data_IF_812820947635
#
_entry.id   IF_812820947635
#
_cell.length_a   1.000
_cell.length_b   1.000
_cell.length_c   1.000
_cell.angle_alpha   90.00
_cell.angle_beta   90.00
_cell.angle_gamma   90.00
#
_symmetry.space_group_name_H-M   'P 1'
#
loop_
_entity.id
_entity.type
_entity.pdbx_description
1 polymer ?
#
# COMPACT_ATOMS: atom_id res chain seq x y z
N UNK A 1 -10.23 26.74 -3.98
CA UNK A 1 -8.65 27.13 -4.62
C UNK A 1 -8.15 25.52 -4.86
N UNK A 2 -7.60 25.46 -5.67
CA UNK A 2 -6.80 23.79 -5.78
C UNK A 2 -5.54 24.34 -4.32
N UNK A 3 -5.74 23.24 -3.97
CA UNK A 3 -4.71 23.47 -2.96
C UNK A 3 -3.53 22.93 -3.56
N UNK A 4 -2.10 23.85 -3.54
CA UNK A 4 -1.22 23.71 -4.22
C UNK A 4 -0.43 22.05 -3.47
N UNK A 5 -0.22 21.43 -4.42
CA UNK A 5 0.37 19.86 -4.16
C UNK A 5 2.11 20.77 -3.21
N UNK A 6 2.30 19.89 -2.22
CA UNK A 6 3.58 20.15 -2.05
C UNK A 6 4.76 18.93 -2.50
N UNK A 7 4.99 18.25 -3.14
CA UNK A 7 5.23 17.46 -4.07
C UNK A 7 5.02 17.10 -5.18
N UNK A 8 5.47 17.02 -6.77
CA UNK A 8 4.83 16.92 -7.55
C UNK A 8 6.47 16.44 -8.37
N UNK A 9 5.70 15.22 -8.94
CA UNK A 9 6.64 14.38 -9.47
C UNK A 9 6.44 14.30 -11.51
N UNK A 10 7.08 14.78 -12.45
CA UNK A 10 6.64 14.69 -13.31
C UNK A 10 7.23 14.20 -14.57
N UNK A 11 7.32 13.03 -15.21
CA UNK A 11 7.87 12.49 -16.27
C UNK A 11 9.34 11.89 -15.87
N UNK A 12 9.46 11.33 -14.58
CA UNK A 12 10.68 11.36 -14.16
C UNK A 12 10.46 9.66 -14.24
N UNK A 13 11.81 9.98 -15.22
CA UNK A 13 12.47 8.38 -15.79
C UNK A 13 14.19 8.24 -15.06
N UNK A 14 15.06 7.14 -14.91
CA UNK A 14 15.97 6.89 -14.25
C UNK A 14 16.29 5.55 -15.13
N UNK A 15 17.20 5.52 -16.17
CA UNK A 15 18.22 4.66 -16.31
C UNK A 15 19.67 4.43 -15.29
N UNK A 16 20.13 3.05 -15.44
CA UNK A 16 21.30 2.43 -15.00
C UNK A 16 22.09 1.97 -16.09
N UNK A 17 22.97 2.59 -17.02
CA UNK A 17 23.47 1.99 -17.81
C UNK A 17 22.26 1.51 -19.06
N UNK A 18 22.31 -0.18 -19.21
CA UNK A 18 20.79 0.09 -20.69
C UNK A 18 19.75 -0.28 -20.01
N UNK A 19 19.46 -0.39 -18.31
CA UNK A 19 18.37 -0.84 -17.72
C UNK A 19 17.57 0.60 -17.22
N UNK A 20 16.22 0.50 -17.36
CA UNK A 20 15.32 1.50 -17.23
C UNK A 20 14.89 0.73 -15.77
N UNK A 21 15.28 1.89 -14.85
CA UNK A 21 14.61 1.78 -13.32
C UNK A 21 13.12 2.21 -13.15
N UNK A 22 13.35 3.72 -13.62
CA UNK A 22 11.81 4.23 -13.46
C UNK A 22 11.69 4.50 -14.91
N UNK A 23 10.18 5.09 -15.33
CA UNK A 23 9.67 4.70 -16.79
C UNK A 23 8.47 6.14 -16.37
N UNK A 24 8.57 7.26 -16.80
CA UNK A 24 7.42 8.24 -16.92
C UNK A 24 6.61 8.03 -15.88
N UNK A 25 7.23 8.54 -14.03
CA UNK A 25 6.55 8.32 -13.07
C UNK A 25 6.08 9.29 -13.03
N UNK A 26 4.92 9.79 -13.02
CA UNK A 26 4.16 11.32 -12.58
C UNK A 26 3.05 10.91 -10.82
N UNK A 27 3.14 11.82 -10.14
CA UNK A 27 2.37 11.85 -8.90
C UNK A 27 2.19 13.16 -8.17
N UNK A 28 1.98 13.40 -8.07
CA UNK A 28 1.25 14.44 -6.81
C UNK A 28 0.80 14.15 -5.15
N UNK A 29 1.77 15.21 -4.12
CA UNK A 29 1.06 14.47 -3.18
C UNK A 29 1.16 15.93 -2.04
N UNK A 30 -0.30 15.81 -1.46
CA UNK A 30 -0.38 18.02 -0.61
C UNK A 30 0.37 17.77 0.47
N UNK A 31 0.05 18.98 1.20
CA UNK A 31 0.74 19.12 2.52
C UNK A 31 0.25 18.56 3.34
N UNK A 32 0.86 17.57 4.46
CA UNK A 32 0.11 16.50 5.32
C UNK A 32 -0.21 15.25 4.61
N UNK A 33 -0.10 15.03 3.63
CA UNK A 33 -0.26 13.33 2.95
C UNK A 33 0.64 12.28 3.34
N UNK A 34 0.20 11.34 3.62
CA UNK A 34 1.06 10.30 4.09
C UNK A 34 1.15 9.62 2.59
N UNK A 35 2.08 9.39 1.63
CA UNK A 35 2.14 8.71 0.44
C UNK A 35 2.80 7.31 0.68
N UNK A 36 2.56 6.40 0.13
CA UNK A 36 3.14 4.93 0.16
C UNK A 36 3.41 4.34 -1.27
N UNK A 37 4.97 4.17 -1.43
CA UNK A 37 5.00 3.74 -2.08
C UNK A 37 5.32 2.12 -2.02
N UNK A 38 4.00 1.07 -2.87
CA UNK A 38 4.55 -0.11 -2.54
C UNK A 38 4.51 -0.79 -4.19
N UNK A 39 5.05 -2.22 -4.18
CA UNK A 39 5.03 -3.09 -4.98
C UNK A 39 6.08 -3.93 -4.65
N UNK A 40 6.49 -4.91 -5.75
CA UNK A 40 7.29 -5.92 -5.33
C UNK A 40 9.00 -5.44 -5.43
N UNK A 41 9.66 -6.28 -5.21
CA UNK A 41 11.36 -6.03 -4.63
C UNK A 41 11.42 -5.56 -6.47
N UNK A 42 12.76 -4.95 -6.49
CA UNK A 42 12.99 -4.31 -7.72
C UNK A 42 12.41 -3.62 -8.78
N UNK A 43 10.85 -3.56 -8.20
CA UNK A 43 9.91 -2.37 -8.83
C UNK A 43 10.81 -0.62 -9.11
N UNK A 44 11.53 -0.66 -8.73
CA UNK A 44 12.01 1.04 -8.65
C UNK A 44 11.59 1.78 -7.09
N UNK A 45 11.23 1.46 -6.42
CA UNK A 45 10.56 1.95 -4.90
C UNK A 45 11.74 2.50 -4.46
N UNK A 46 12.76 2.04 -4.14
CA UNK A 46 13.95 2.56 -3.46
C UNK A 46 14.85 3.43 -4.39
N UNK A 47 14.90 3.26 -5.83
CA UNK A 47 15.28 4.32 -6.49
C UNK A 47 13.80 5.95 -6.68
N UNK A 48 13.35 5.66 -6.76
CA UNK A 48 12.09 6.98 -6.75
C UNK A 48 12.69 7.68 -5.52
N UNK A 49 12.49 7.12 -3.95
CA UNK A 49 12.99 7.44 -3.20
C UNK A 49 14.47 7.85 -3.07
N UNK A 50 15.30 7.49 -3.28
CA UNK A 50 16.61 8.00 -3.70
C UNK A 50 17.00 9.43 -4.57
N UNK A 51 16.17 9.38 -5.77
CA UNK A 51 15.73 10.62 -6.40
C UNK A 51 14.96 11.85 -5.41
N UNK A 52 13.62 11.57 -4.85
CA UNK A 52 13.56 12.34 -4.41
C UNK A 52 14.39 12.75 -3.15
N UNK A 53 15.21 12.05 -2.42
CA UNK A 53 16.26 12.67 -1.42
C UNK A 53 17.51 13.34 -2.02
N UNK A 54 17.66 13.08 -3.19
CA UNK A 54 18.94 13.75 -3.80
C UNK A 54 19.86 12.51 -3.82
N UNK A 55 19.90 11.61 -3.40
CA UNK A 55 20.87 11.02 -3.72
C UNK A 55 21.17 10.09 -5.03
N UNK A 56 20.21 10.50 -5.88
CA UNK A 56 20.47 10.22 -7.38
C UNK A 56 19.96 11.60 -7.97
N UNK A 57 20.25 11.56 -8.65
CA UNK A 57 19.38 12.41 -10.31
C UNK A 57 19.11 11.82 -11.31
N UNK A 58 17.43 12.56 -11.76
CA UNK A 58 16.84 11.70 -12.71
C UNK A 58 17.53 11.86 -14.27
N UNK A 59 17.61 10.69 -14.80
CA UNK A 59 17.76 10.49 -16.51
C UNK A 59 16.89 12.00 -17.45
N UNK A 60 15.75 11.93 -16.74
CA UNK A 60 14.47 13.00 -16.83
C UNK A 60 13.36 13.43 -16.27
N UNK A 61 12.61 14.53 -16.81
CA UNK A 61 11.45 14.46 -15.93
C UNK A 61 12.26 15.51 -14.57
N UNK A 62 11.17 16.28 -13.89
CA UNK A 62 11.24 17.33 -13.00
C UNK A 62 10.45 16.45 -11.39
N UNK A 63 11.41 17.27 -10.03
CA UNK A 63 10.82 17.02 -9.11
C UNK A 63 10.27 18.63 -8.65
N UNK A 64 9.53 18.62 -8.42
CA UNK A 64 8.81 20.28 -7.17
C UNK A 64 8.70 19.65 -5.81
N UNK A 65 9.20 20.63 -4.85
CA UNK A 65 8.43 20.61 -3.44
C UNK A 65 8.45 21.90 -3.43
N UNK A 66 7.01 22.60 -2.82
CA UNK A 66 6.86 24.01 -2.73
C UNK A 66 6.80 24.48 -3.50
N UNK A 67 7.02 24.18 -4.48
CA UNK A 67 6.82 24.60 -6.62
C UNK A 67 8.70 25.03 -6.84
N UNK A 68 9.17 24.66 -6.14
CA UNK A 68 10.21 24.62 -6.09
C UNK A 68 11.45 23.69 -7.10
N UNK A 69 11.88 23.58 -8.44
CA UNK A 69 12.39 22.20 -8.96
C UNK A 69 14.00 22.18 -7.52
N UNK A 70 13.78 20.20 -7.49
CA UNK A 70 14.71 19.89 -6.31
C UNK A 70 15.83 19.03 -6.98
N UNK A 71 15.30 18.95 -8.63
CA UNK A 71 16.00 17.58 -9.45
C UNK A 71 17.54 17.45 -9.46
N UNK A 72 17.78 18.12 -8.90
CA UNK A 72 19.55 18.24 -9.36
C UNK A 72 19.99 19.05 -7.80
N UNK A 73 19.29 19.39 -6.92
CA UNK A 73 19.55 19.50 -5.60
C UNK A 73 20.48 18.77 -4.89
N UNK A 74 21.27 18.81 -4.16
CA UNK A 74 21.95 17.76 -3.38
C UNK A 74 21.49 17.27 -2.03
N UNK A 75 21.72 16.25 -1.18
CA UNK A 75 20.43 16.38 -0.18
C UNK A 75 20.49 17.18 0.98
N UNK A 76 21.58 17.86 0.60
CA UNK A 76 22.07 18.64 2.06
C UNK A 76 20.60 19.95 1.99
N UNK A 77 20.59 20.55 0.60
CA UNK A 77 19.94 21.35 0.45
C UNK A 77 18.72 21.26 -0.60
N UNK A 78 18.14 20.17 0.37
CA UNK A 78 16.83 20.03 0.05
C UNK A 78 16.16 20.12 1.64
N UNK A 79 14.69 20.30 0.84
CA UNK A 79 13.33 21.00 2.50
C UNK A 79 12.69 19.18 3.10
N UNK A 80 14.07 18.23 3.09
CA UNK A 80 13.58 16.86 3.33
C UNK A 80 14.58 16.22 4.24
N UNK A 81 13.90 15.46 5.13
CA UNK A 81 14.82 14.61 6.19
C UNK A 81 14.25 12.82 6.18
N UNK A 82 15.69 12.20 5.98
CA UNK A 82 15.19 10.46 5.53
C UNK A 82 14.97 9.57 6.98
N UNK A 83 14.61 8.74 7.05
CA UNK A 83 14.46 8.03 8.43
C UNK A 83 15.04 6.36 6.98
N UNK A 84 16.18 6.07 7.43
CA UNK A 84 16.89 4.69 7.07
C UNK A 84 16.46 3.28 7.46
N UNK A 85 16.37 2.49 6.50
CA UNK A 85 15.32 0.96 7.31
C UNK A 85 16.73 0.68 8.55
N UNK A 86 18.37 0.96 8.21
CA UNK A 86 19.07 1.20 9.61
C UNK A 86 19.21 1.99 10.62
N UNK A 87 17.92 2.42 10.29
CA UNK A 87 17.84 4.02 11.33
C UNK A 87 18.90 4.91 11.43
N UNK A 88 20.51 4.25 11.39
CA UNK A 88 21.60 5.03 10.64
C UNK A 88 21.70 5.97 12.10
N UNK A 89 21.68 5.54 13.40
CA UNK A 89 21.71 6.40 14.35
C UNK A 89 23.57 6.42 15.26
N UNK A 90 23.76 7.45 14.90
CA UNK A 90 25.17 7.79 15.77
C UNK A 90 25.36 6.65 16.54
N UNK A 91 26.20 5.67 16.62
CA UNK A 91 26.20 5.11 17.63
C UNK A 91 26.97 5.41 19.49
N UNK A 92 28.30 6.58 19.10
CA UNK A 92 29.00 7.71 20.19
C UNK A 92 28.05 8.39 20.47
N UNK A 93 26.84 9.19 20.05
CA UNK A 93 25.89 9.98 20.86
C UNK A 93 24.69 9.35 21.47
N UNK A 94 24.53 10.06 22.58
CA UNK A 94 23.22 9.58 23.05
C UNK A 94 22.08 9.82 22.36
N UNK A 95 20.70 9.50 22.72
CA UNK A 95 19.24 9.95 22.19
C UNK A 95 19.11 11.49 21.94
N UNK A 96 19.74 12.36 23.01
CA UNK A 96 19.29 13.95 22.72
C UNK A 96 20.25 14.32 21.75
N UNK A 97 21.36 14.25 21.85
CA UNK A 97 22.32 14.15 20.65
C UNK A 97 22.33 13.76 19.79
N UNK A 98 21.78 12.94 19.23
CA UNK A 98 21.26 12.38 17.82
C UNK A 98 19.80 13.00 17.08
N UNK A 99 19.00 13.59 18.43
CA UNK A 99 17.90 14.01 18.17
C UNK A 99 18.02 15.83 17.49
N UNK A 100 19.71 16.27 18.38
CA UNK A 100 20.12 17.69 18.51
C UNK A 100 21.16 17.78 17.08
N UNK A 101 21.49 16.60 16.40
CA UNK A 101 22.61 16.85 15.65
C UNK A 101 22.27 18.04 14.13
N UNK A 102 21.08 17.31 13.33
CA UNK A 102 20.57 18.51 12.72
C UNK A 102 20.32 19.87 12.80
N UNK A 103 19.46 19.99 13.88
CA UNK A 103 19.89 21.60 13.94
C UNK A 103 20.84 22.10 14.82
N UNK A 104 21.93 21.16 15.13
CA UNK A 104 23.29 22.21 15.34
C UNK A 104 24.16 22.03 13.92
N UNK A 105 23.88 21.37 13.25
CA UNK A 105 24.44 21.21 11.57
C UNK A 105 23.42 23.06 11.26
N UNK A 106 22.41 22.90 10.44
CA UNK A 106 21.66 24.16 10.80
C UNK A 106 21.91 25.27 10.50
N UNK A 107 22.50 25.01 12.42
CA UNK A 107 22.99 26.43 13.18
C UNK A 107 21.62 27.22 13.65
N UNK A 108 21.00 26.42 14.07
CA UNK A 108 19.36 26.97 14.56
C UNK A 108 20.31 27.34 15.93
N UNK A 109 19.40 28.29 16.79
CA UNK A 109 19.70 28.89 17.45
C UNK A 109 19.83 28.07 19.09
N UNK A 110 20.11 28.02 20.10
CA UNK A 110 20.05 26.62 21.26
C UNK A 110 19.07 27.33 21.66
N UNK A 111 18.44 27.84 22.23
CA UNK A 111 17.10 27.99 22.85
C UNK A 111 16.10 27.51 22.30
N UNK A 112 16.24 27.53 20.70
CA UNK A 112 14.77 27.38 19.97
C UNK A 112 15.08 25.72 19.76
N UNK A 113 16.68 25.09 19.89
CA UNK A 113 16.86 23.67 19.93
C UNK A 113 16.25 22.98 21.30
N UNK A 114 16.74 23.65 22.42
CA UNK A 114 16.14 22.90 23.52
C UNK A 114 14.94 22.42 23.27
N UNK A 115 14.16 23.58 23.33
CA UNK A 115 12.89 23.62 23.26
C UNK A 115 11.75 22.42 22.66
N UNK A 116 12.63 22.35 21.37
CA UNK A 116 11.96 21.75 20.62
C UNK A 116 12.50 20.23 20.39
N UNK A 117 13.34 20.02 21.01
CA UNK A 117 14.31 18.93 21.56
C UNK A 117 13.27 18.14 22.37
N UNK A 118 13.23 18.79 23.02
CA UNK A 118 12.24 18.82 24.70
C UNK A 118 10.53 18.13 24.27
N UNK A 119 10.11 18.41 23.46
CA UNK A 119 8.46 18.67 22.97
C UNK A 119 8.39 17.22 22.21
N UNK A 120 9.78 17.39 21.25
CA UNK A 120 9.82 15.76 20.58
C UNK A 120 10.18 14.63 21.70
N UNK A 121 10.88 15.04 22.08
CA UNK A 121 11.14 13.45 22.99
C UNK A 121 10.46 13.29 23.67
N UNK A 122 9.31 14.24 24.63
CA UNK A 122 7.82 13.80 24.97
C UNK A 122 6.84 13.27 23.62
N UNK A 123 6.67 13.95 22.92
CA UNK A 123 5.69 13.36 21.83
C UNK A 123 6.12 11.68 21.34
N UNK A 124 7.67 11.63 21.28
CA UNK A 124 8.01 10.08 20.51
C UNK A 124 8.15 9.52 21.90
N UNK A 125 7.99 9.70 23.46
CA UNK A 125 7.63 9.21 24.75
C UNK A 125 9.36 8.34 24.99
N UNK A 126 10.73 9.47 24.40
CA UNK A 126 11.46 9.05 25.16
C UNK A 126 12.14 9.62 25.91
N UNK A 127 11.85 10.69 26.91
CA UNK A 127 12.08 12.14 28.14
C UNK A 127 12.98 11.06 28.80
N UNK A 128 12.50 9.61 29.36
CA UNK A 128 13.48 8.95 30.48
C UNK A 128 14.78 8.71 29.44
N UNK A 129 14.99 8.23 28.24
CA UNK A 129 15.68 7.90 27.62
C UNK A 129 16.73 8.73 26.67
N UNK A 130 16.73 10.14 27.22
CA UNK A 130 17.17 11.00 26.71
C UNK A 130 19.16 11.03 27.00
N UNK A 131 19.39 10.32 27.87
CA UNK A 131 20.63 10.20 28.03
C UNK A 131 21.75 8.85 27.83
N UNK A 132 20.85 7.85 27.08
CA UNK A 132 21.06 6.54 26.75
C UNK A 132 21.97 6.86 25.54
N UNK A 133 22.59 5.78 25.46
CA UNK A 133 23.29 5.70 23.78
C UNK A 133 22.29 4.21 23.34
N UNK A 134 22.40 4.12 21.91
CA UNK A 134 21.44 3.87 20.90
C UNK A 134 21.48 2.05 21.36
N UNK A 135 22.84 1.83 21.49
CA UNK A 135 22.63 0.04 21.69
C UNK A 135 21.91 -0.58 23.24
N UNK A 136 21.55 0.88 24.00
CA UNK A 136 20.87 0.39 25.65
C UNK A 136 19.19 0.36 25.01
N UNK A 137 19.13 0.88 23.62
CA UNK A 137 17.36 1.25 23.16
C UNK A 137 17.31 -0.44 22.45
N UNK A 138 16.09 -0.49 22.77
CA UNK A 138 15.27 -1.51 21.81
C UNK A 138 14.65 -0.64 20.31
N UNK A 139 14.35 -1.93 19.38
CA UNK A 139 14.66 -1.31 17.96
C UNK A 139 13.44 -0.42 17.78
N UNK A 140 12.29 -0.41 18.43
CA UNK A 140 11.06 0.39 18.21
C UNK A 140 11.59 2.02 18.80
N UNK A 141 12.47 1.66 19.90
CA UNK A 141 12.92 3.15 20.45
C UNK A 141 13.95 3.78 19.94
N UNK A 142 14.76 2.93 18.84
CA UNK A 142 15.88 3.46 18.01
C UNK A 142 15.43 4.22 16.96
N UNK A 143 14.22 3.53 16.28
CA UNK A 143 13.10 4.06 15.32
C UNK A 143 12.53 5.16 15.85
N UNK A 144 12.17 5.56 16.64
CA UNK A 144 11.86 6.42 16.86
C UNK A 144 12.30 7.64 17.60
N UNK A 145 13.67 7.14 17.74
CA UNK A 145 15.02 8.64 18.07
C UNK A 145 15.16 8.54 16.40
N UNK A 146 15.44 7.78 15.55
CA UNK A 146 15.57 7.78 14.21
C UNK A 146 14.34 9.07 13.50
N UNK A 147 12.64 8.61 14.20
CA UNK A 147 11.84 9.56 13.76
C UNK A 147 12.32 10.96 14.19
N UNK A 148 12.71 11.18 15.52
CA UNK A 148 12.44 12.70 16.15
C UNK A 148 13.54 13.42 15.68
N UNK A 149 14.88 12.60 15.52
CA UNK A 149 16.41 13.27 14.60
C UNK A 149 15.91 13.63 13.02
N UNK A 150 14.68 12.88 12.57
CA UNK A 150 14.18 13.44 10.99
C UNK A 150 13.18 14.95 11.60
N UNK A 151 12.43 15.07 12.67
CA UNK A 151 11.74 15.74 12.50
C UNK A 151 12.30 17.09 13.00
N UNK A 152 13.29 17.08 14.08
CA UNK A 152 13.89 17.99 14.74
C UNK A 152 14.60 19.32 13.65
N UNK A 153 14.76 18.89 12.43
CA UNK A 153 15.28 19.74 11.53
C UNK A 153 14.04 20.62 10.77
N UNK A 154 12.62 20.10 11.51
CA UNK A 154 11.75 20.34 10.64
C UNK A 154 11.22 20.56 9.15
N UNK A 155 11.27 19.30 8.22
CA UNK A 155 11.47 19.33 6.67
C UNK A 155 10.06 19.32 6.40
N UNK A 156 9.76 20.07 4.84
CA UNK A 156 8.49 19.83 4.47
C UNK A 156 8.04 18.94 4.49
N UNK A 157 9.02 17.53 4.09
CA UNK A 157 9.43 16.57 3.84
C UNK A 157 10.12 15.34 4.47
N UNK A 158 9.64 14.32 5.02
CA UNK A 158 10.02 13.01 5.76
C UNK A 158 9.89 11.82 4.95
N UNK A 159 10.88 11.32 4.57
CA UNK A 159 11.13 10.26 3.75
C UNK A 159 11.33 8.35 4.53
N UNK A 160 10.94 7.41 4.14
CA UNK A 160 11.50 6.57 4.84
C UNK A 160 11.30 5.44 4.01
N UNK A 161 12.79 4.62 4.00
CA UNK A 161 13.08 3.63 3.52
C UNK A 161 12.87 2.17 4.87
N UNK A 162 11.71 2.04 4.40
CA UNK A 162 11.48 0.48 4.96
C UNK A 162 11.83 0.67 6.41
N UNK A 163 11.07 1.51 7.05
CA UNK A 163 11.54 1.68 8.70
C UNK A 163 10.78 0.62 9.20
N UNK A 164 9.88 -0.15 9.61
CA UNK A 164 9.31 -1.16 10.26
C UNK A 164 10.34 -2.63 9.57
N UNK A 165 10.84 -2.99 8.75
CA UNK A 165 11.39 -4.52 8.13
C UNK A 165 12.07 -4.89 9.24
N UNK A 166 12.60 -4.17 10.19
CA UNK A 166 13.72 -5.13 11.19
C UNK A 166 12.94 -5.44 12.65
N UNK A 167 11.89 -5.14 12.41
CA UNK A 167 10.89 -5.19 13.86
C UNK A 167 9.87 -6.76 13.53
N UNK A 168 10.04 -7.33 14.78
CA UNK A 168 8.84 -8.47 14.91
C UNK A 168 7.42 -7.74 14.28
N UNK A 169 6.75 -8.90 14.41
CA UNK A 169 5.21 -8.43 13.61
C UNK A 169 4.33 -7.50 14.77
N UNK A 170 4.44 -8.12 15.94
CA UNK A 170 3.73 -7.16 16.74
C UNK A 170 4.22 -5.79 17.25
N UNK A 171 5.46 -5.52 17.32
CA UNK A 171 5.88 -4.65 17.48
C UNK A 171 5.76 -3.57 16.24
N UNK A 172 5.99 -3.99 14.75
CA UNK A 172 5.57 -3.51 13.80
C UNK A 172 4.33 -2.77 13.75
N UNK A 173 3.23 -3.59 14.32
CA UNK A 173 1.55 -3.05 14.58
C UNK A 173 1.63 -1.72 15.28
N UNK A 174 2.29 -2.16 16.50
CA UNK A 174 2.43 -0.81 17.46
C UNK A 174 3.07 0.23 17.12
N UNK A 175 4.41 0.08 16.24
CA UNK A 175 5.07 1.32 15.60
C UNK A 175 4.08 2.03 14.74
N UNK A 176 3.84 1.44 13.54
CA UNK A 176 2.90 1.81 12.63
C UNK A 176 1.86 2.60 13.18
N UNK A 177 0.54 2.15 14.16
CA UNK A 177 -0.24 2.96 14.68
C UNK A 177 1.27 4.57 15.21
N UNK A 178 1.85 4.32 16.21
CA UNK A 178 2.49 5.41 16.34
C UNK A 178 2.88 6.60 15.54
N UNK A 179 4.05 5.97 14.21
CA UNK A 179 4.22 6.87 13.28
C UNK A 179 2.92 7.70 12.97
N UNK A 180 2.14 6.69 12.63
CA UNK A 180 0.81 7.73 11.48
C UNK A 180 0.25 8.42 12.72
N UNK A 181 -0.19 8.23 13.74
CA UNK A 181 -0.40 9.11 15.24
C UNK A 181 0.55 10.06 15.11
N UNK A 182 1.51 10.04 15.21
CA UNK A 182 2.51 11.32 14.93
C UNK A 182 2.66 12.63 13.71
N UNK A 183 2.70 10.96 12.69
CA UNK A 183 2.08 12.17 11.62
C UNK A 183 1.07 13.04 11.48
N UNK A 184 -0.12 12.77 11.87
CA UNK A 184 -1.63 13.10 12.00
C UNK A 184 -1.36 14.25 13.14
N UNK A 185 -0.77 14.04 14.23
CA UNK A 185 -0.36 15.52 15.14
C UNK A 185 0.47 16.12 14.83
N UNK A 186 1.27 16.07 13.93
CA UNK A 186 2.86 17.20 13.55
C UNK A 186 2.21 17.71 12.27
N UNK A 187 1.65 17.07 11.46
CA UNK A 187 0.98 17.55 10.07
C UNK A 187 2.26 17.37 9.11
N UNK A 188 3.25 16.73 8.95
CA UNK A 188 4.19 16.66 8.17
C UNK A 188 4.00 15.91 6.78
N UNK A 189 4.15 15.89 6.15
CA UNK A 189 4.04 15.01 4.47
C UNK A 189 4.94 14.47 4.51
N UNK A 190 4.47 12.87 4.99
CA UNK A 190 5.61 11.81 4.41
C UNK A 190 5.56 10.47 2.72
N UNK A 191 6.52 10.36 2.88
CA UNK A 191 6.62 8.92 1.39
C UNK A 191 7.50 7.69 2.25
N UNK A 192 6.76 7.19 2.68
CA UNK A 192 7.13 5.78 3.14
C UNK A 192 7.07 4.66 1.81
N UNK A 193 8.07 3.77 1.75
CA UNK A 193 8.48 3.19 1.23
C UNK A 193 8.30 1.63 1.80
N UNK A 194 7.99 0.96 1.29
CA UNK A 194 7.27 -0.77 2.03
C UNK A 194 7.18 -1.73 0.94
N UNK A 195 7.22 -3.00 1.04
CA UNK A 195 7.22 -4.11 0.24
C UNK A 195 5.53 -4.69 1.08
N UNK A 196 5.31 -4.45 2.43
CA UNK A 196 4.15 -4.80 3.14
C UNK A 196 2.95 -3.67 2.57
N UNK A 197 1.61 -5.00 2.47
CA UNK A 197 0.54 -4.45 1.88
C UNK A 197 -0.69 -3.54 3.48
N UNK A 198 -0.01 -4.65 4.37
CA UNK A 198 -1.03 -3.81 5.36
C UNK A 198 -0.51 -2.52 6.23
N UNK A 199 0.99 -1.95 5.87
CA UNK A 199 1.32 -1.09 6.22
C UNK A 199 0.94 -0.11 5.15
N UNK A 200 0.68 -0.35 3.79
CA UNK A 200 0.30 0.59 2.82
C UNK A 200 -1.12 0.84 3.15
N UNK A 201 -1.85 0.02 3.21
CA UNK A 201 -3.25 -0.22 3.20
C UNK A 201 -4.04 0.56 4.52
N UNK A 202 -3.06 0.38 5.51
CA UNK A 202 -3.58 0.80 7.24
C UNK A 202 -3.11 2.80 7.06
N UNK A 203 -1.43 2.82 6.71
CA UNK A 203 -1.25 4.09 7.02
C UNK A 203 -1.30 5.54 5.93
N UNK A 204 -1.33 4.59 4.73
CA UNK A 204 -1.73 5.79 3.88
C UNK A 204 -3.05 6.78 3.70
N UNK A 205 -2.77 7.77 3.14
CA UNK A 205 -3.88 8.57 2.33
C UNK A 205 -3.86 8.19 1.19
N UNK A 206 -2.66 7.78 0.42
CA UNK A 206 -2.59 7.74 -1.02
C UNK A 206 -1.58 6.43 -0.94
N UNK A 207 -1.57 5.40 -2.22
CA UNK A 207 -0.52 4.87 -2.39
C UNK A 207 -0.40 4.73 -4.03
N UNK A 208 0.90 4.86 -4.21
CA UNK A 208 1.29 4.56 -5.32
C UNK A 208 2.12 2.75 -5.38
N UNK A 209 1.39 1.91 -6.05
CA UNK A 209 1.79 1.03 -6.79
C UNK A 209 2.81 0.73 -7.85
N UNK A 210 3.65 0.65 -7.56
CA UNK A 210 4.46 0.62 -8.46
C UNK A 210 4.96 -1.03 -9.36
N UNK A 211 5.10 -1.02 -10.47
CA UNK A 211 5.57 -2.45 -11.03
C UNK A 211 6.73 -2.10 -12.62
N UNK A 212 7.62 -2.77 -12.50
CA UNK A 212 8.28 -2.47 -13.42
C UNK A 212 8.88 -1.31 -14.43
N UNK A 213 8.89 -0.42 -12.87
CA UNK A 213 9.71 0.54 -13.10
C UNK A 213 8.58 1.98 -13.40
N UNK A 214 7.17 1.42 -13.65
CA UNK A 214 6.36 2.82 -13.85
C UNK A 214 4.76 2.50 -12.54
N UNK A 215 4.16 3.30 -12.59
CA UNK A 215 3.27 3.65 -11.76
C UNK A 215 1.75 2.73 -11.72
N UNK A 216 1.85 1.66 -11.63
CA UNK A 216 0.61 0.95 -12.29
C UNK A 216 -0.76 1.10 -11.67
N UNK A 217 -0.98 1.54 -10.82
CA UNK A 217 -1.74 2.61 -9.64
C UNK A 217 -1.86 3.26 -9.14
N UNK A 218 -2.73 4.73 -8.77
CA UNK A 218 -2.63 5.21 -7.25
C UNK A 218 -3.62 5.62 -7.15
N UNK A 219 -4.17 5.68 -5.85
CA UNK A 219 -5.58 5.67 -5.58
C UNK A 219 -5.16 6.03 -3.70
N UNK A 220 -6.66 5.94 -3.11
CA UNK A 220 -6.51 5.89 -1.67
C UNK A 220 -6.50 4.26 -0.83
N UNK A 221 -6.02 3.48 -0.06
CA UNK A 221 -5.90 2.37 0.22
C UNK A 221 -7.33 1.84 -0.13
N UNK A 222 -8.51 2.23 -0.25
CA UNK A 222 -9.87 1.35 -0.84
C UNK A 222 -10.07 1.64 -2.17
N UNK A 223 -9.65 2.35 -2.91
CA UNK A 223 -9.83 2.65 -4.55
C UNK A 223 -8.43 1.22 -4.65
N UNK A 224 -7.57 1.17 -4.04
CA UNK A 224 -6.51 0.01 -5.41
C UNK A 224 -6.94 -1.44 -4.48
N UNK A 225 -7.44 -1.38 -3.43
CA UNK A 225 -8.13 -2.57 -2.79
C UNK A 225 -9.44 -3.19 -3.99
N UNK A 226 -10.42 -2.09 -3.81
CA UNK A 226 -11.96 -2.40 -4.16
C UNK A 226 -12.16 -2.04 -5.11
N UNK A 227 -11.21 -1.70 -5.91
CA UNK A 227 -11.37 -0.70 -7.76
C UNK A 227 -10.33 -0.80 -8.30
N UNK A 228 -9.36 -2.16 -8.10
CA UNK A 228 -8.38 -2.86 -9.15
C UNK A 228 -8.29 -2.63 -10.47
N UNK A 229 -7.24 -2.11 -11.45
CA UNK A 229 -7.44 -1.70 -12.59
C UNK A 229 -7.04 -2.65 -13.34
N UNK A 230 -5.97 -3.51 -13.15
CA UNK A 230 -5.10 -4.78 -13.94
C UNK A 230 -5.09 -5.61 -12.69
N UNK A 231 -4.81 -7.03 -13.52
CA UNK A 231 -5.00 -8.36 -12.88
C UNK A 231 -3.61 -8.21 -11.74
N UNK A 232 -2.96 -7.27 -12.29
CA UNK A 232 -1.35 -7.47 -11.29
C UNK A 232 -2.06 -6.67 -10.13
N UNK A 233 -2.51 -5.51 -10.10
CA UNK A 233 -3.31 -4.66 -8.67
C UNK A 233 -3.89 -5.71 -8.02
N UNK A 234 -5.05 -6.62 -8.94
CA UNK A 234 -5.69 -7.72 -7.84
C UNK A 234 -5.09 -9.14 -7.37
N UNK A 235 -3.62 -9.29 -8.04
CA UNK A 235 -3.75 -10.10 -7.34
C UNK A 235 -2.18 -9.47 -6.59
N UNK A 236 -1.41 -8.43 -6.18
CA UNK A 236 -0.79 -7.51 -5.91
C UNK A 236 -1.25 -7.23 -4.44
N UNK A 237 -2.35 -6.97 -4.41
CA UNK A 237 -2.82 -6.15 -3.33
C UNK A 237 -4.50 -7.07 -2.32
N UNK A 238 -3.86 -7.98 -1.19
CA UNK A 238 -4.68 -8.78 -0.83
C UNK A 238 -4.27 -10.16 -1.88
N UNK A 239 -5.74 -11.21 -1.23
CA UNK A 239 -6.03 -12.06 -2.33
C UNK A 239 -7.11 -11.50 -3.37
N UNK A 240 -7.35 -12.35 -4.31
CA UNK A 240 -8.12 -11.72 -5.37
C UNK A 240 -8.33 -13.26 -6.52
N UNK A 241 -9.60 -13.31 -6.28
CA UNK A 241 -10.00 -14.40 -7.85
C UNK A 241 -9.89 -13.86 -8.76
N UNK A 242 -8.70 -13.78 -10.18
CA UNK A 242 -8.90 -13.42 -10.99
C UNK A 242 -9.06 -14.41 -12.39
N UNK A 243 -9.99 -14.52 -13.05
CA UNK A 243 -10.34 -15.45 -14.24
C UNK A 243 -10.62 -14.51 -15.51
N UNK A 244 -10.59 -14.97 -16.54
CA UNK A 244 -10.53 -15.05 -17.94
C UNK A 244 -12.06 -15.79 -18.23
N UNK A 245 -12.90 -15.05 -18.85
CA UNK A 245 -14.35 -15.02 -19.40
C UNK A 245 -15.04 -14.43 -20.73
N UNK A 246 -15.77 -15.18 -21.08
CA UNK A 246 -16.25 -15.01 -22.71
C UNK A 246 -17.60 -13.74 -22.21
N UNK A 247 -18.06 -12.90 -22.26
CA UNK A 247 -19.37 -12.17 -22.18
C UNK A 247 -20.10 -12.81 -23.20
N UNK A 248 -20.80 -13.26 -22.47
CA UNK A 248 -22.64 -13.85 -23.11
C UNK A 248 -23.93 -12.99 -23.14
N UNK A 249 -23.90 -11.86 -22.64
CA UNK A 249 -25.05 -11.33 -23.25
C UNK A 249 -24.36 -9.90 -22.22
N UNK A 250 -24.94 -8.74 -22.56
CA UNK A 250 -25.01 -7.46 -22.16
C UNK A 250 -26.42 -6.26 -22.34
N UNK A 251 -27.22 -6.43 -21.15
CA UNK A 251 -28.67 -5.60 -20.81
C UNK A 251 -28.25 -4.84 -20.11
N UNK A 252 -28.13 -3.49 -20.64
CA UNK A 252 -28.16 -2.46 -20.21
C UNK A 252 -26.50 -2.15 -19.27
N UNK A 253 -26.53 -1.61 -18.18
CA UNK A 253 -25.23 -2.01 -17.25
C UNK A 253 -24.87 -3.52 -16.90
N UNK A 254 -26.15 -4.70 -16.93
CA UNK A 254 -25.57 -6.12 -16.68
C UNK A 254 -24.74 -7.07 -17.69
N UNK A 255 -24.11 -7.42 -17.51
CA UNK A 255 -23.04 -7.81 -17.81
C UNK A 255 -23.29 -9.79 -17.16
N UNK A 256 -23.57 -10.70 -18.29
CA UNK A 256 -23.57 -12.05 -17.69
C UNK A 256 -22.38 -12.35 -19.31
N UNK A 257 -22.06 -13.48 -17.91
CA UNK A 257 -20.68 -14.51 -18.62
C UNK A 257 -20.77 -15.87 -17.97
N UNK A 258 -19.93 -16.64 -18.54
CA UNK A 258 -20.04 -18.28 -18.41
C UNK A 258 -18.46 -18.53 -16.83
N UNK A 259 -18.72 -18.77 -16.12
CA UNK A 259 -17.71 -19.30 -15.13
C UNK A 259 -18.01 -20.81 -14.93
N UNK A 260 -17.42 -21.37 -16.20
CA UNK A 260 -17.61 -22.73 -15.82
C UNK A 260 -18.70 -23.10 -16.82
N UNK A 261 -19.35 -24.04 -15.74
CA UNK A 261 -20.90 -23.94 -15.93
C UNK A 261 -22.19 -23.49 -15.48
N UNK A 262 -21.17 -22.22 -14.32
CA UNK A 262 -22.57 -21.56 -13.99
C UNK A 262 -22.59 -19.91 -14.87
N UNK A 263 -23.85 -19.54 -14.81
CA UNK A 263 -24.08 -18.30 -15.64
C UNK A 263 -23.80 -17.24 -14.05
N UNK A 264 -22.98 -16.12 -14.80
CA UNK A 264 -22.19 -14.74 -13.46
C UNK A 264 -23.13 -13.49 -13.96
N UNK A 265 -23.58 -13.19 -13.23
CA UNK A 265 -24.31 -11.29 -13.85
C UNK A 265 -23.84 -10.59 -12.95
N UNK A 266 -23.37 -9.31 -13.51
CA UNK A 266 -22.42 -8.40 -12.77
C UNK A 266 -23.06 -7.12 -13.22
N UNK A 267 -22.89 -6.09 -12.71
CA UNK A 267 -22.25 -4.39 -13.11
C UNK A 267 -21.18 -4.21 -13.69
N UNK A 268 -21.32 -3.06 -14.51
CA UNK A 268 -20.03 -2.73 -14.78
C UNK A 268 -20.36 -1.19 -15.60
N UNK A 269 -20.15 -0.02 -14.58
CA UNK A 269 -19.80 1.43 -15.65
C UNK A 269 -19.59 1.70 -16.94
N UNK A 270 -18.81 0.82 -17.43
CA UNK A 270 -18.06 0.73 -18.14
C UNK A 270 -18.23 -0.31 -19.40
N UNK A 271 -19.84 -0.76 -19.21
CA UNK A 271 -20.39 -1.64 -19.90
C UNK A 271 -20.54 -1.09 -21.75
N UNK A 272 -20.51 0.28 -22.15
CA UNK A 272 -20.36 0.88 -23.20
C UNK A 272 -19.49 -0.02 -24.50
N UNK A 273 -18.33 -0.23 -24.31
CA UNK A 273 -17.02 -0.44 -24.86
C UNK A 273 -17.17 -2.26 -25.21
N UNK A 274 -17.95 -2.28 -23.86
CA UNK A 274 -17.73 -4.11 -24.42
C UNK A 274 -18.47 -4.84 -25.20
N UNK A 275 -18.52 -5.84 -26.12
CA UNK A 275 -18.82 -6.54 -27.40
C UNK A 275 -19.25 -8.12 -26.33
N UNK A 276 -20.67 -8.56 -26.72
CA UNK A 276 -20.45 -10.22 -26.31
C UNK A 276 -19.73 -11.18 -27.25
N UNK A 277 -19.11 -11.79 -26.86
CA UNK A 277 -18.26 -12.66 -27.61
C UNK A 277 -16.48 -12.35 -26.50
N UNK A 278 -16.67 -10.73 -26.46
CA UNK A 278 -15.14 -10.48 -25.60
C UNK A 278 -14.98 -11.03 -24.55
N UNK A 279 -13.61 -11.98 -24.82
CA UNK A 279 -12.78 -11.94 -23.77
C UNK A 279 -12.29 -10.90 -22.64
N UNK A 280 -12.92 -11.23 -21.82
CA UNK A 280 -11.84 -9.62 -20.48
C UNK A 280 -11.48 -10.87 -18.97
N UNK A 281 -10.92 -10.44 -18.22
CA UNK A 281 -10.44 -10.66 -16.83
C UNK A 281 -11.96 -10.04 -16.00
N UNK A 282 -12.43 -11.23 -14.97
CA UNK A 282 -13.06 -10.45 -13.85
C UNK A 282 -11.98 -10.85 -13.16
N UNK A 283 -12.46 -10.36 -11.90
CA UNK A 283 -12.20 -10.58 -10.35
C UNK A 283 -13.52 -10.11 -9.14
N UNK A 284 -12.88 -11.00 -8.24
CA UNK A 284 -14.22 -10.60 -6.69
C UNK A 284 -12.47 -10.71 -5.65
N UNK A 285 -12.80 -10.05 -4.78
CA UNK A 285 -12.00 -10.87 -2.93
C UNK A 285 -13.01 -11.90 -2.57
N UNK A 286 -11.87 -12.95 -1.69
CA UNK A 286 -12.39 -14.17 -1.39
C UNK A 286 -13.47 -14.01 -0.45
N UNK A 287 -13.42 -12.93 0.60
CA UNK A 287 -14.31 -12.53 1.65
C UNK A 287 -15.70 -12.43 1.33
N UNK A 288 -15.46 -11.61 0.11
CA UNK A 288 -17.06 -11.32 -0.46
C UNK A 288 -18.41 -12.51 -0.36
N UNK A 289 -17.36 -13.43 -0.93
CA UNK A 289 -18.46 -15.04 -1.51
C UNK A 289 -18.70 -15.84 0.10
N UNK A 290 -19.88 -16.16 0.07
CA UNK A 290 -20.89 -17.04 1.38
C UNK A 290 -21.40 -18.19 0.89
N UNK A 291 -20.99 -18.97 1.43
CA UNK A 291 -21.07 -20.52 1.38
C UNK A 291 -23.03 -20.28 1.87
N UNK A 292 -23.64 -21.05 1.26
CA UNK A 292 -25.24 -21.45 0.96
C UNK A 292 -25.56 -21.76 2.20
N UNK A 293 -26.46 -21.82 3.41
CA UNK A 293 -26.63 -22.71 4.20
C UNK A 293 -28.29 -22.62 3.97
N UNK A 294 -29.21 -23.83 4.07
CA UNK A 294 -30.46 -23.71 3.87
C UNK A 294 -31.44 -22.72 4.12
N UNK A 295 -30.95 -21.88 5.02
CA UNK A 295 -32.04 -20.35 5.59
C UNK A 295 -31.63 -19.30 4.74
N UNK A 296 -30.23 -19.43 3.39
CA UNK A 296 -29.97 -18.68 2.38
C UNK A 296 -30.70 -19.32 0.81
N UNK A 297 -31.52 -20.51 1.45
CA UNK A 297 -32.19 -21.07 -0.01
C UNK A 297 -33.35 -20.33 -0.32
N UNK A 298 -34.00 -20.08 1.01
CA UNK A 298 -35.45 -19.39 0.63
C UNK A 298 -35.70 -18.01 0.01
N UNK A 299 -34.85 -16.82 0.32
CA UNK A 299 -34.34 -15.65 -0.37
C UNK A 299 -33.73 -16.22 -1.54
N UNK A 300 -34.88 -15.58 -2.42
CA UNK A 300 -34.30 -15.68 -3.97
C UNK A 300 -33.77 -14.21 -4.12
N UNK A 301 -33.33 -13.95 -3.33
CA UNK A 301 -32.48 -12.43 -4.01
C UNK A 301 -31.11 -12.04 -5.25
N UNK A 302 -31.89 -11.53 -5.81
CA UNK A 302 -31.38 -11.51 -7.34
C UNK A 302 -30.29 -10.81 -7.33
N UNK A 303 -29.39 -10.54 -6.10
CA UNK A 303 -28.67 -9.27 -6.32
C UNK A 303 -27.28 -10.21 -5.82
N UNK A 304 -27.46 -11.93 -5.68
CA UNK A 304 -26.56 -12.52 -5.58
C UNK A 304 -26.44 -13.39 -6.75
N UNK A 305 -25.48 -13.97 -7.22
CA UNK A 305 -25.04 -15.14 -8.24
C UNK A 305 -24.75 -16.42 -7.42
N UNK A 306 -25.65 -17.47 -7.66
CA UNK A 306 -25.70 -18.81 -7.21
C UNK A 306 -24.46 -19.26 -7.71
N UNK A 307 -23.47 -19.77 -7.31
CA UNK A 307 -22.23 -20.69 -8.02
C UNK A 307 -22.05 -22.10 -7.39
N UNK A 308 -22.31 -23.60 -8.28
CA UNK A 308 -21.88 -25.12 -7.61
C UNK A 308 -20.29 -24.81 -7.95
N UNK A 309 -19.66 -25.42 -6.70
CA UNK A 309 -18.28 -25.89 -6.54
C UNK A 309 -18.29 -27.17 -6.12
N UNK A 310 -16.39 -27.87 -6.10
CA UNK A 310 -16.12 -28.75 -5.16
C UNK A 310 -15.59 -28.35 -4.07
N UNK A 311 -15.61 -28.69 -2.91
CA UNK A 311 -14.80 -28.45 -2.46
C UNK A 311 -13.50 -29.14 -1.69
N UNK A 312 -12.09 -28.78 -2.03
CA UNK A 312 -11.07 -29.18 -2.65
C UNK A 312 -10.08 -29.26 -0.93
N UNK A 313 -9.87 -27.80 -0.05
CA UNK A 313 -9.19 -28.04 0.86
C UNK A 313 -9.23 -26.72 1.44
N UNK A 314 -8.96 -26.80 3.06
CA UNK A 314 -8.89 -26.07 3.45
C UNK A 314 -8.25 -25.51 4.43
N UNK A 315 -7.84 -24.27 5.41
CA UNK A 315 -7.05 -23.83 6.15
C UNK A 315 -7.18 -22.41 7.25
N UNK A 316 -7.19 -23.38 8.29
CA UNK A 316 -7.38 -22.26 9.31
C UNK A 316 -6.71 -21.21 9.55
N UNK A 317 -6.79 -19.78 9.50
CA UNK A 317 -5.68 -18.58 10.04
C UNK A 317 -6.37 -17.51 10.74
N UNK A 318 -6.57 -18.25 12.26
CA UNK A 318 -6.77 -17.68 12.84
C UNK A 318 -8.26 -16.84 13.11
N UNK A 319 -8.15 -15.56 12.67
CA UNK A 319 -9.59 -15.09 12.19
C UNK A 319 -10.82 -15.14 11.08
N UNK A 320 -10.35 -16.08 10.27
CA UNK A 320 -10.80 -16.99 8.86
C UNK A 320 -10.34 -17.78 8.98
N UNK A 321 -11.32 -18.85 8.15
CA UNK A 321 -10.30 -20.18 7.17
C UNK A 321 -10.78 -19.54 5.84
N UNK A 322 -9.59 -19.93 5.63
CA UNK A 322 -9.61 -20.06 3.87
C UNK A 322 -9.88 -21.44 3.38
N UNK A 323 -10.57 -21.44 2.31
CA UNK A 323 -11.34 -22.09 1.91
C UNK A 323 -11.19 -22.44 0.16
N UNK A 324 -10.48 -23.42 0.07
CA UNK A 324 -10.32 -23.79 -1.19
C UNK A 324 -11.30 -24.87 -2.18
N UNK A 325 -11.57 -24.17 -3.54
CA UNK A 325 -12.83 -24.64 -4.25
C UNK A 325 -12.36 -24.94 -5.48
N UNK A 326 -13.48 -26.01 -6.10
CA UNK A 326 -12.83 -25.87 -7.95
C UNK A 326 -14.69 -25.84 -8.54
N UNK A 327 -14.52 -24.90 -9.04
CA UNK A 327 -15.80 -24.47 -9.83
C UNK A 327 -16.09 -25.50 -10.67
N UNK A 328 -17.58 -26.26 -10.81
CA UNK A 328 -17.86 -26.89 -11.74
C UNK A 328 -17.36 -26.32 -13.67
N UNK A 329 -16.82 -27.34 -13.97
CA UNK A 329 -16.42 -26.89 -15.45
C UNK A 329 -15.17 -25.96 -15.53
N UNK A 330 -14.42 -25.75 -14.28
CA UNK A 330 -13.42 -24.80 -14.13
C UNK A 330 -12.31 -25.63 -13.81
N UNK A 331 -10.59 -25.89 -14.73
CA UNK A 331 -9.99 -26.49 -13.60
C UNK A 331 -8.64 -25.41 -12.55
N UNK A 332 -9.44 -24.30 -12.60
CA UNK A 332 -8.76 -23.14 -11.52
C UNK A 332 -9.26 -23.52 -9.91
N UNK A 333 -8.66 -23.15 -9.32
CA UNK A 333 -8.76 -23.41 -8.13
C UNK A 333 -9.02 -21.98 -7.65
N UNK A 334 -10.36 -21.84 -6.98
CA UNK A 334 -10.55 -20.40 -6.22
C UNK A 334 -10.90 -20.29 -4.66
N UNK A 335 -10.42 -19.29 -4.37
CA UNK A 335 -10.03 -19.28 -3.11
C UNK A 335 -11.67 -18.36 -2.28
N UNK A 336 -12.19 -18.71 -1.37
CA UNK A 336 -12.98 -18.12 -0.27
C UNK A 336 -12.57 -17.98 1.03
N UNK A 337 -12.70 -16.81 1.49
CA UNK A 337 -12.20 -16.59 2.90
C UNK A 337 -13.80 -16.16 4.03
N UNK A 338 -13.89 -17.65 4.80
CA UNK A 338 -15.33 -17.59 5.70
C UNK A 338 -14.41 -17.69 7.13
N UNK A 339 -15.46 -16.91 7.67
CA UNK A 339 -15.42 -16.63 9.74
C UNK A 339 -15.36 -17.66 9.98
N UNK A 340 -15.90 -19.22 10.05
CA UNK A 340 -15.81 -20.13 10.52
C UNK A 340 -15.29 -20.95 9.65
N UNK A 341 -14.43 -22.04 10.40
CA UNK A 341 -14.10 -23.67 9.97
C UNK A 341 -15.57 -24.22 9.43
N UNK A 342 -15.11 -24.56 8.20
CA UNK A 342 -16.47 -25.49 7.54
C UNK A 342 -16.29 -27.03 8.21
N UNK A 343 -17.56 -27.72 8.12
CA UNK A 343 -17.44 -29.08 8.34
C UNK A 343 -17.67 -29.70 6.60
N UNK A 344 -16.46 -29.63 6.26
CA UNK A 344 -16.67 -30.19 4.68
C UNK A 344 -15.80 -31.45 4.43
N UNK A 345 -16.08 -32.42 3.63
CA UNK A 345 -15.66 -33.41 2.94
C UNK A 345 -14.43 -33.23 1.27
N UNK A 346 -13.34 -33.18 1.51
CA UNK A 346 -12.47 -33.00 0.19
C UNK A 346 -13.48 -33.84 -1.15
N UNK A 347 -14.14 -33.13 -1.82
CA UNK A 347 -14.84 -33.76 -3.24
C UNK A 347 -16.25 -33.46 -3.08
N UNK A 348 -16.86 -32.67 -1.75
CA UNK A 348 -18.05 -32.30 -1.49
C UNK A 348 -18.55 -31.81 -1.85
N UNK A 349 -19.46 -31.80 -2.81
CA UNK A 349 -20.62 -30.66 -4.18
C UNK A 349 -20.72 -29.60 -2.63
N UNK A 350 -20.47 -28.44 -2.68
CA UNK A 350 -21.04 -27.02 -2.19
C UNK A 350 -21.35 -25.92 -3.29
N UNK A 351 -22.69 -24.85 -2.32
CA UNK A 351 -22.89 -23.78 -3.57
C UNK A 351 -22.17 -22.15 -2.18
N UNK A 352 -22.25 -21.48 -3.04
CA UNK A 352 -22.01 -20.45 -2.68
C UNK A 352 -22.26 -19.16 -3.41
N UNK A 353 -22.53 -18.17 -2.59
CA UNK A 353 -23.15 -16.90 -3.65
C UNK A 353 -22.15 -15.77 -3.59
N UNK A 354 -22.35 -15.02 -4.91
CA UNK A 354 -21.29 -13.92 -4.90
C UNK A 354 -21.96 -12.76 -5.28
N UNK A 355 -22.12 -11.60 -4.49
CA UNK A 355 -22.54 -10.40 -4.51
C UNK A 355 -22.41 -9.91 -6.01
N UNK A 356 -23.44 -9.63 -7.04
CA UNK A 356 -23.21 -8.73 -8.33
C UNK A 356 -22.46 -7.79 -8.40
N UNK A 357 -22.60 -6.59 -7.29
CA UNK A 357 -21.51 -5.63 -7.20
C UNK A 357 -20.30 -5.64 -6.86
N UNK A 358 -19.65 -6.99 -6.41
CA UNK A 358 -18.35 -7.19 -5.80
C UNK A 358 -17.64 -8.29 -7.00
N UNK A 359 -18.23 -8.41 -8.28
CA UNK A 359 -17.34 -8.58 -9.47
C UNK A 359 -16.81 -7.22 -10.25
N UNK A 360 -15.24 -7.55 -10.47
CA UNK A 360 -14.69 -6.25 -10.91
C UNK A 360 -14.50 -6.92 -12.64
N UNK A 361 -13.86 -5.88 -13.94
CA UNK A 361 -13.25 -6.08 -14.70
C UNK A 361 -12.00 -5.26 -14.22
N UNK A 362 -11.13 -6.30 -14.89
CA UNK A 362 -9.48 -5.66 -14.70
C UNK A 362 -9.14 -6.30 -15.77
N UNK A 363 -8.00 -5.01 -16.41
CA UNK A 363 -6.90 -4.93 -17.46
C UNK A 363 -5.88 -5.96 -17.26
N UNK A 364 -6.02 -6.47 -18.46
CA UNK A 364 -4.45 -7.58 -18.45
C UNK A 364 -3.23 -6.39 -18.73
N UNK A 365 -2.43 -7.07 -17.95
CA UNK A 365 -1.21 -6.01 -17.91
C UNK A 365 -0.07 -6.49 -18.88
#
# INVERSE_FOLDING_TARGET
>A
MKKMALIEATGITKKFDDSWALKDINFSANKGDFITLLGPSGCGKSTLLNLIAGFLSPTSGSIKVNGNDISHLTPENRDSAMCFQSYALFPHLSVLENIAFGPKQKKVPTKEVVKRLNSLLQQVGLTEHKNKLPNKLSGGQQQRVALARALAVQPSLVLFDEPLSNLDAKLRDQVRIEIRALQKELGFTAIYVTHDQSEALAMSDKVLLLNNGVIEQAGTPEEVYFSPQTEFVANFIGAANVHRVKITSINNSAISVMLGTELVDFESANYKDLKVGQEISICWRPEVARLWTEKLLLNNDNRYNKIKAQFVSSAFQGAYTDVFIKINGEEKIFKLQLPRYPDLKTGQEINFSLPKDSILIVKKV
#
